data_IF_338385597695
#
_entry.id   IF_338385597695
#
_cell.length_a   1.000
_cell.length_b   1.000
_cell.length_c   1.000
_cell.angle_alpha   90.00
_cell.angle_beta   90.00
_cell.angle_gamma   90.00
#
_symmetry.space_group_name_H-M   'P 1'
#
loop_
_entity.id
_entity.type
_entity.pdbx_description
1 polymer ?
#
# COMPACT_ATOMS: atom_id res chain seq x y z
N UNK A 1 26.22 9.67 21.39
CA UNK A 1 25.76 8.56 20.85
C UNK A 1 24.24 8.83 20.14
N UNK A 2 24.49 9.39 19.05
CA UNK A 2 22.94 9.78 18.56
C UNK A 2 22.22 9.04 17.40
N UNK A 3 21.31 8.66 18.05
CA UNK A 3 20.31 7.34 17.47
C UNK A 3 19.68 8.13 16.41
N UNK A 4 19.92 7.68 15.04
CA UNK A 4 19.21 8.57 13.71
C UNK A 4 17.56 8.20 13.99
N UNK A 5 16.69 9.19 14.18
CA UNK A 5 15.59 9.54 13.80
C UNK A 5 15.07 9.21 12.91
N UNK A 6 14.42 8.24 12.40
CA UNK A 6 13.45 8.09 11.03
C UNK A 6 12.46 8.43 10.74
N UNK A 7 12.09 9.51 9.58
CA UNK A 7 11.19 10.19 9.32
C UNK A 7 10.21 9.34 8.73
N UNK A 8 10.44 8.34 8.82
CA UNK A 8 9.13 7.72 7.88
C UNK A 8 7.91 7.30 8.91
N UNK A 9 8.14 7.59 10.16
CA UNK A 9 6.90 7.23 10.88
C UNK A 9 5.79 7.69 11.04
N UNK A 10 5.18 8.64 10.27
CA UNK A 10 4.32 9.69 10.86
C UNK A 10 3.26 8.86 9.05
N UNK A 11 3.51 7.35 9.44
CA UNK A 11 2.21 7.15 8.27
C UNK A 11 1.18 6.41 9.09
N UNK A 12 -0.34 6.35 9.25
CA UNK A 12 -1.06 5.88 10.33
C UNK A 12 -1.78 4.55 10.25
N UNK A 13 -0.55 3.70 10.11
CA UNK A 13 -1.19 2.51 9.57
C UNK A 13 0.18 1.40 10.12
N UNK A 14 -0.23 0.52 11.82
CA UNK A 14 0.24 -0.13 12.72
C UNK A 14 -0.54 -1.69 12.47
N UNK A 15 0.72 -2.11 11.74
CA UNK A 15 0.29 -3.71 12.13
C UNK A 15 0.61 -4.09 13.15
N UNK A 16 -0.38 -5.44 13.76
CA UNK A 16 -0.02 -6.42 14.53
C UNK A 16 -0.42 -7.82 14.50
N UNK A 17 0.78 -8.80 14.72
CA UNK A 17 0.41 -10.04 14.69
C UNK A 17 -0.35 -10.55 16.06
N UNK A 18 -1.78 -11.03 15.79
CA UNK A 18 -2.55 -11.56 16.85
C UNK A 18 -1.88 -12.93 16.51
N UNK A 19 -1.78 -13.50 17.95
CA UNK A 19 -1.41 -15.11 18.13
C UNK A 19 -2.61 -15.61 19.06
N UNK A 20 -3.70 -15.71 18.19
CA UNK A 20 -5.31 -16.56 19.00
C UNK A 20 -5.73 -18.04 18.65
N UNK A 21 -4.98 -18.81 19.67
CA UNK A 21 -6.16 -19.76 19.34
C UNK A 21 -7.30 -19.78 20.08
N UNK A 22 -8.59 -20.67 18.85
CA UNK A 22 -9.86 -20.38 19.34
C UNK A 22 -10.78 -19.26 18.49
N UNK A 23 -11.06 -20.16 17.18
CA UNK A 23 -12.40 -20.25 16.64
C UNK A 23 -12.84 -20.50 15.51
N UNK A 24 -13.42 -21.68 14.93
CA UNK A 24 -13.55 -22.10 13.28
C UNK A 24 -14.81 -21.43 12.59
N UNK A 25 -13.86 -20.48 11.66
CA UNK A 25 -14.60 -20.46 10.44
C UNK A 25 -13.57 -20.00 9.19
N UNK A 26 -12.79 -20.71 8.97
CA UNK A 26 -12.82 -20.59 6.73
C UNK A 26 -12.03 -19.67 6.71
N UNK A 27 -10.69 -19.99 6.35
CA UNK A 27 -9.86 -19.16 5.56
C UNK A 27 -9.74 -17.63 5.44
N UNK A 28 -9.61 -17.31 6.32
CA UNK A 28 -8.58 -15.37 6.15
C UNK A 28 -7.29 -15.60 6.99
N UNK A 29 -6.58 -16.07 6.66
CA UNK A 29 -4.77 -15.85 6.94
C UNK A 29 -4.55 -14.46 7.63
N UNK A 30 -4.80 -13.64 8.33
CA UNK A 30 -5.40 -12.63 9.32
C UNK A 30 -4.72 -11.58 8.77
N UNK A 31 -5.10 -10.84 7.64
CA UNK A 31 -4.42 -9.50 7.32
C UNK A 31 -5.57 -8.36 7.90
N UNK A 32 -4.68 -8.04 9.11
CA UNK A 32 -5.47 -6.51 9.93
C UNK A 32 -4.74 -5.18 9.60
N UNK A 33 -5.46 -5.33 8.30
CA UNK A 33 -5.53 -3.82 7.88
C UNK A 33 -6.48 -2.81 8.85
N UNK A 34 -6.16 -1.66 8.86
CA UNK A 34 -6.68 -0.71 9.44
C UNK A 34 -6.59 0.61 8.79
N UNK A 35 -7.99 1.24 8.37
CA UNK A 35 -7.85 2.68 8.08
C UNK A 35 -8.22 3.81 9.14
N UNK A 36 -8.11 4.37 8.79
CA UNK A 36 -8.32 6.26 9.78
C UNK A 36 -8.94 6.90 8.89
N UNK A 37 -10.83 6.96 9.65
CA UNK A 37 -11.75 7.76 8.89
C UNK A 37 -12.08 9.36 9.42
N UNK A 38 -10.96 9.30 10.19
CA UNK A 38 -10.88 10.73 11.10
C UNK A 38 -9.48 11.81 10.21
N UNK A 39 -8.70 10.72 9.72
CA UNK A 39 -7.16 11.57 8.71
C UNK A 39 -8.61 12.49 7.44
N UNK A 40 -7.59 13.24 6.82
CA UNK A 40 -7.91 14.03 5.62
C UNK A 40 -7.22 13.23 4.65
N UNK A 41 -6.92 12.16 4.51
CA UNK A 41 -6.79 11.21 3.37
C UNK A 41 -8.07 11.07 2.79
N UNK A 42 -8.52 10.58 1.58
CA UNK A 42 -9.66 9.88 1.08
C UNK A 42 -9.61 8.30 1.33
N UNK A 43 -10.48 7.81 2.81
CA UNK A 43 -10.45 6.70 2.86
C UNK A 43 -9.78 5.31 1.41
N UNK A 44 -10.56 5.39 0.08
CA UNK A 44 -10.19 4.82 -1.12
C UNK A 44 -8.34 4.75 -1.12
N UNK A 45 -7.59 5.87 -1.19
CA UNK A 45 -6.13 5.72 -0.49
C UNK A 45 -5.47 5.26 0.31
N UNK A 46 -6.39 5.22 1.50
CA UNK A 46 -6.21 4.55 2.55
C UNK A 46 -5.37 3.25 2.47
N UNK A 47 -6.74 2.43 1.58
CA UNK A 47 -6.83 0.83 1.37
C UNK A 47 -5.68 0.78 -0.01
N UNK A 48 -5.17 1.50 -1.02
CA UNK A 48 -4.38 1.56 -1.89
C UNK A 48 -3.50 1.13 -1.30
N UNK A 49 -2.92 2.24 0.00
CA UNK A 49 -1.55 2.20 0.85
C UNK A 49 -1.18 0.84 1.30
N UNK A 50 -2.63 0.32 2.45
CA UNK A 50 -2.55 -0.88 2.78
C UNK A 50 -2.14 -2.12 1.65
N UNK A 51 -2.51 -1.97 1.01
CA UNK A 51 -2.41 -2.94 -0.23
C UNK A 51 -1.11 -3.48 -0.63
N UNK A 52 -0.68 -1.94 -0.83
CA UNK A 52 0.60 -1.81 -1.55
C UNK A 52 1.82 -1.84 -0.58
N UNK A 53 1.82 -1.80 0.48
CA UNK A 53 2.36 -2.17 1.64
C UNK A 53 2.77 -3.58 1.88
N UNK A 54 1.41 -4.61 1.96
CA UNK A 54 1.82 -5.63 2.03
C UNK A 54 2.17 -6.41 0.67
N UNK A 55 1.84 -6.14 -0.56
CA UNK A 55 2.69 -6.47 -1.38
C UNK A 55 4.50 -6.66 -1.25
N UNK A 56 4.74 -5.63 -0.76
CA UNK A 56 6.29 -4.84 -0.83
C UNK A 56 6.98 -5.28 0.82
N UNK A 57 5.54 -5.86 1.51
CA UNK A 57 6.16 -6.47 2.65
C UNK A 57 6.50 -8.00 2.27
N UNK A 58 6.00 -8.60 1.41
CA UNK A 58 5.49 -10.00 0.85
C UNK A 58 4.54 -10.47 1.79
N UNK A 59 3.72 -10.08 2.85
CA UNK A 59 2.47 -10.19 2.75
C UNK A 59 1.87 -10.95 1.89
N UNK A 60 1.23 -9.95 1.07
CA UNK A 60 0.62 -10.13 -0.64
C UNK A 60 1.50 -10.65 -1.33
N UNK A 61 1.19 -12.40 -1.43
CA UNK A 61 2.36 -12.59 -2.82
C UNK A 61 1.66 -11.98 -4.57
N UNK A 62 2.07 -12.33 -5.35
CA UNK A 62 1.95 -12.42 -6.50
C UNK A 62 0.95 -13.41 -7.06
N UNK A 63 0.19 -13.13 -8.08
CA UNK A 63 -0.81 -14.48 -8.03
C UNK A 63 -1.80 -14.45 -6.74
N UNK A 64 -1.70 -14.03 -5.58
CA UNK A 64 -2.86 -14.06 -4.61
C UNK A 64 -3.80 -13.40 -4.58
N UNK A 65 -4.86 -13.91 -4.30
CA UNK A 65 -6.71 -13.52 -4.35
C UNK A 65 -7.05 -12.80 -3.19
N UNK A 66 -7.33 -11.07 -3.67
CA UNK A 66 -7.80 -10.43 -2.29
C UNK A 66 -9.66 -10.67 -1.97
N UNK A 67 -9.70 -10.23 -0.83
CA UNK A 67 -10.82 -10.82 -0.52
C UNK A 67 -11.85 -10.21 -1.05
N UNK A 68 -12.92 -10.73 -1.42
CA UNK A 68 -14.35 -9.74 -1.72
C UNK A 68 -14.21 -8.42 -1.69
N UNK A 69 -14.93 -7.22 -2.42
CA UNK A 69 -15.27 -5.86 -1.81
C UNK A 69 -16.12 -5.97 -0.73
N UNK A 70 -16.86 -6.70 -0.75
CA UNK A 70 -17.95 -6.40 0.45
C UNK A 70 -17.32 -7.59 1.65
N UNK A 71 -16.45 -8.13 1.63
CA UNK A 71 -15.75 -8.95 2.73
C UNK A 71 -14.98 -7.65 3.30
N UNK A 72 -14.12 -7.60 2.82
CA UNK A 72 -13.25 -6.44 3.10
C UNK A 72 -13.99 -4.58 3.44
N UNK A 73 -15.38 -4.28 2.82
CA UNK A 73 -16.08 -3.47 3.27
C UNK A 73 -16.35 -3.71 5.33
N UNK A 74 -16.48 -5.03 4.79
CA UNK A 74 -17.03 -5.31 6.32
C UNK A 74 -16.34 -5.11 7.79
N UNK A 75 -15.16 -5.92 7.01
CA UNK A 75 -13.49 -5.85 8.10
C UNK A 75 -13.51 -4.35 8.72
N UNK A 76 -13.10 -3.39 7.29
CA UNK A 76 -12.89 -2.34 7.77
C UNK A 76 -13.76 -1.12 8.19
N UNK A 77 -15.18 -1.32 7.95
CA UNK A 77 -16.54 -0.44 8.60
C UNK A 77 -16.15 0.49 7.53
N UNK A 78 -16.01 0.44 5.99
CA UNK A 78 -16.24 1.42 4.69
C UNK A 78 -17.27 0.93 4.28
N UNK A 79 -17.45 1.91 3.09
CA UNK A 79 -18.55 1.65 2.23
C UNK A 79 -18.08 0.70 1.01
N UNK A 80 -18.71 -0.29 0.64
CA UNK A 80 -18.44 -1.32 -0.74
C UNK A 80 -17.91 -0.19 -1.70
N UNK A 81 -18.48 0.77 -1.88
CA UNK A 81 -17.90 1.42 -3.29
C UNK A 81 -16.50 1.88 -2.45
N UNK A 82 -16.31 2.40 -1.54
CA UNK A 82 -14.72 2.79 -1.32
C UNK A 82 -13.81 1.77 -1.92
N UNK A 83 -14.20 0.44 -0.97
CA UNK A 83 -13.30 -0.63 -1.44
C UNK A 83 -13.42 -0.71 -2.85
N UNK A 84 -14.42 -0.95 -3.78
CA UNK A 84 -14.00 -0.66 -5.39
C UNK A 84 -13.29 0.23 -6.32
N UNK A 85 -13.47 1.38 -5.32
CA UNK A 85 -12.62 2.47 -6.05
C UNK A 85 -11.35 2.03 -5.53
N UNK A 86 -10.63 1.77 -4.43
CA UNK A 86 -9.17 1.86 -3.95
C UNK A 86 -8.77 0.64 -5.51
N UNK A 87 -9.51 -0.71 -5.18
CA UNK A 87 -9.49 -1.83 -6.24
C UNK A 87 -9.32 -1.25 -7.75
N UNK A 88 -10.29 -0.41 -8.07
CA UNK A 88 -10.52 0.32 -9.42
C UNK A 88 -8.74 0.52 -9.79
N UNK A 89 -7.99 1.81 -8.63
CA UNK A 89 -7.03 2.34 -8.47
C UNK A 89 -5.89 1.38 -8.90
N UNK A 90 -5.73 0.43 -7.69
CA UNK A 90 -4.76 -0.48 -7.63
C UNK A 90 -4.51 -1.06 -9.34
N UNK A 91 -5.70 -1.56 -9.72
CA UNK A 91 -5.78 -2.04 -10.99
C UNK A 91 -5.08 -1.29 -12.16
N UNK A 92 -5.88 -0.18 -12.17
CA UNK A 92 -5.18 0.83 -13.45
C UNK A 92 -3.73 1.47 -12.71
N UNK A 93 -3.35 1.34 -11.72
CA UNK A 93 -1.70 1.48 -11.45
C UNK A 93 -1.08 -0.02 -11.57
N UNK A 94 -1.97 -1.28 -11.96
CA UNK A 94 -0.90 -2.36 -12.61
C UNK A 94 -0.77 -3.25 -11.39
N UNK A 95 -0.76 -2.91 -10.04
CA UNK A 95 -0.57 -3.70 -8.83
C UNK A 95 -1.62 -4.78 -8.59
N UNK A 96 -2.99 -4.68 -9.06
CA UNK A 96 -4.15 -5.87 -9.11
C UNK A 96 -4.37 -6.41 -10.43
N UNK A 97 -4.85 -7.85 -10.78
CA UNK A 97 -5.64 -6.80 -11.62
C UNK A 97 -6.58 -7.93 -12.07
N UNK A 98 -7.98 -8.36 -12.65
CA UNK A 98 -9.47 -8.62 -12.35
C UNK A 98 -9.70 -9.64 -13.09
N UNK A 99 -10.04 -11.25 -12.84
CA UNK A 99 -10.01 -12.18 -13.36
C UNK A 99 -11.79 -12.55 -13.69
N UNK A 100 -12.22 -12.71 -14.44
CA UNK A 100 -13.34 -12.89 -14.58
C UNK A 100 -13.85 -14.42 -13.86
N UNK A 101 -14.68 -13.78 -13.02
CA UNK A 101 -15.41 -14.85 -12.21
C UNK A 101 -14.56 -14.99 -11.04
N UNK A 102 -13.24 -14.73 -10.60
CA UNK A 102 -12.47 -15.01 -9.61
C UNK A 102 -11.81 -13.96 -8.80
N UNK A 103 -12.43 -12.60 -9.26
CA UNK A 103 -11.77 -11.66 -8.44
C UNK A 103 -10.49 -10.59 -8.75
N UNK A 104 -10.61 -10.19 -7.69
CA UNK A 104 -8.73 -9.29 -7.77
C UNK A 104 -7.95 -10.06 -7.34
N UNK A 105 -7.05 -10.03 -7.93
CA UNK A 105 -5.45 -10.89 -7.29
C UNK A 105 -4.26 -9.71 -7.52
N UNK A 106 -3.63 -9.96 -7.19
CA UNK A 106 -2.31 -9.52 -6.95
C UNK A 106 -1.53 -9.51 -8.46
N UNK A 107 -0.86 -8.85 -9.14
CA UNK A 107 -0.80 -8.96 -10.67
C UNK A 107 0.86 -8.74 -10.43
N UNK A 108 1.51 -7.84 -9.73
CA UNK A 108 2.97 -7.50 -9.63
C UNK A 108 3.24 -6.85 -7.81
N UNK A 109 4.77 -7.66 -7.56
CA UNK A 109 5.28 -7.30 -6.42
C UNK A 109 5.17 -5.72 -5.90
N UNK A 110 5.79 -4.63 -7.06
CA UNK A 110 5.71 -3.30 -6.37
C UNK A 110 5.47 -2.85 -7.69
N UNK A 111 4.59 -1.97 -7.78
CA UNK A 111 4.60 -0.91 -9.41
C UNK A 111 4.10 0.53 -8.28
N UNK A 112 5.35 0.98 -8.00
CA UNK A 112 4.73 2.38 -8.04
C UNK A 112 4.09 3.14 -9.11
N UNK A 113 3.10 4.05 -8.52
CA UNK A 113 1.90 4.47 -10.05
C UNK A 113 2.92 5.14 -11.23
N UNK A 114 2.73 5.01 -12.30
CA UNK A 114 3.79 5.14 -13.16
C UNK A 114 4.05 6.54 -13.42
N UNK A 115 2.81 7.91 -12.78
CA UNK A 115 3.45 8.76 -12.78
C UNK A 115 4.67 9.17 -11.87
N UNK A 116 4.13 8.25 -10.74
CA UNK A 116 5.39 8.47 -9.39
C UNK A 116 6.64 7.81 -10.19
N UNK A 117 6.84 6.73 -10.93
CA UNK A 117 7.80 6.38 -11.00
C UNK A 117 8.61 7.57 -12.40
N UNK A 118 7.95 7.90 -13.50
CA UNK A 118 8.18 8.80 -14.07
C UNK A 118 8.63 9.96 -13.32
N UNK A 119 7.96 10.45 -12.87
CA UNK A 119 8.24 11.93 -11.69
C UNK A 119 9.90 11.75 -11.40
N UNK A 120 9.65 10.39 -10.67
CA UNK A 120 11.23 10.06 -9.71
C UNK A 120 12.44 9.44 -10.76
N UNK A 121 12.09 9.26 -11.76
CA UNK A 121 13.45 9.07 -12.94
C UNK A 121 13.66 10.57 -13.56
N UNK A 122 12.99 11.43 -13.48
CA UNK A 122 12.81 12.89 -14.14
C UNK A 122 13.61 13.43 -12.95
N UNK A 123 13.35 12.91 -11.76
CA UNK A 123 14.12 13.73 -10.50
C UNK A 123 15.50 13.40 -10.78
N UNK A 124 15.71 11.78 -10.74
CA UNK A 124 17.40 11.22 -10.80
C UNK A 124 18.21 11.59 -11.58
N UNK A 125 17.12 11.89 -12.83
CA UNK A 125 18.22 12.46 -14.03
C UNK A 125 18.57 14.09 -13.97
N UNK A 126 17.93 14.65 -13.26
CA UNK A 126 18.04 16.04 -13.07
C UNK A 126 19.17 16.51 -11.96
N UNK A 127 18.99 15.22 -10.43
CA UNK A 127 20.06 15.52 -9.81
C UNK A 127 21.24 14.87 -10.15
N UNK A 128 21.54 14.03 -11.02
CA UNK A 128 22.70 13.34 -11.60
C UNK A 128 23.02 14.60 -12.36
N UNK A 129 22.40 15.14 -13.36
CA UNK A 129 23.33 16.26 -14.40
C UNK A 129 24.24 17.14 -13.10
N UNK A 130 23.11 17.45 -11.87
CA UNK A 130 23.99 18.59 -10.69
C UNK A 130 25.02 17.99 -10.06
N UNK A 131 25.00 16.49 -10.21
CA UNK A 131 26.03 15.68 -9.23
C UNK A 131 25.82 15.63 -7.59
N UNK A 132 24.31 15.59 -7.68
CA UNK A 132 23.61 14.81 -6.69
C UNK A 132 23.42 13.72 -6.58
N UNK A 133 23.95 12.43 -6.23
CA UNK A 133 24.16 11.32 -5.24
C UNK A 133 23.10 10.60 -4.81
N UNK A 134 22.54 9.44 -4.77
CA UNK A 134 21.52 8.94 -4.29
C UNK A 134 21.47 9.40 -2.77
N UNK A 135 22.37 9.52 -1.96
CA UNK A 135 22.60 10.39 -0.22
C UNK A 135 21.76 11.56 -0.54
N UNK A 136 22.52 12.80 -0.85
CA UNK A 136 21.70 14.09 -0.95
C UNK A 136 20.80 13.90 -2.27
N UNK A 137 20.07 12.98 -2.41
CA UNK A 137 18.22 13.11 -2.85
C UNK A 137 17.74 12.52 -1.88
N UNK A 138 18.26 11.63 -1.05
CA UNK A 138 17.34 11.44 0.06
C UNK A 138 17.19 12.41 1.08
N UNK A 139 18.37 13.15 1.28
CA UNK A 139 18.36 14.37 2.26
C UNK A 139 17.85 15.06 1.81
N UNK A 140 17.60 15.80 0.27
CA UNK A 140 16.76 16.55 -0.04
C UNK A 140 15.28 16.49 0.16
N UNK A 141 14.60 14.97 0.20
CA UNK A 141 13.07 14.37 0.09
C UNK A 141 13.18 14.87 1.43
N UNK A 142 13.67 14.45 2.71
CA UNK A 142 13.13 14.70 3.91
C UNK A 142 13.44 15.72 4.65
N UNK A 143 14.04 17.06 3.47
CA UNK A 143 14.12 18.37 4.06
C UNK A 143 12.52 19.07 3.40
N UNK A 144 12.35 18.62 2.63
CA UNK A 144 11.25 18.83 1.98
C UNK A 144 9.40 18.11 2.33
N UNK A 145 9.70 17.08 3.19
CA UNK A 145 8.29 16.65 3.27
C UNK A 145 8.43 16.74 4.75
#
# INVERSE_FOLDING_TARGET
>A
MVTTMNPAADCPVRFQAVDDRENGANNASTMRWTVDHSSREPLPLQIVACVRQGVASGELAVGEQLPPAAELAAALSVDRNTVLAAYRRLRDDGVLEFRRGRGARVASAVTEPAPVTEAAQTLVAVARRHGLGRHDLIRLIERLT
#
